data_IF_906676857918
#
_entry.id   IF_906676857918
#
_cell.length_a   1.000
_cell.length_b   1.000
_cell.length_c   1.000
_cell.angle_alpha   90.00
_cell.angle_beta   90.00
_cell.angle_gamma   90.00
#
_symmetry.space_group_name_H-M   'P 1'
#
loop_
_entity.id
_entity.type
_entity.pdbx_description
1 polymer ?
#
# COMPACT_ATOMS: atom_id res chain seq x y z
N UNK A 1 -21.53 4.45 2.04
CA UNK A 1 -20.94 4.72 0.54
C UNK A 1 -22.22 5.76 -0.11
N UNK A 2 -21.95 6.19 -0.97
CA UNK A 2 -22.51 7.58 -1.69
C UNK A 2 -24.01 7.08 -1.59
N UNK A 3 -23.57 5.94 -2.35
CA UNK A 3 -25.11 5.16 -2.81
C UNK A 3 -25.96 4.39 -1.17
N UNK A 4 -25.49 4.76 0.01
CA UNK A 4 -25.73 4.26 1.31
C UNK A 4 -25.85 2.79 1.47
N UNK A 5 -24.55 2.23 0.82
CA UNK A 5 -24.42 1.18 1.09
C UNK A 5 -23.28 0.89 2.37
N UNK A 6 -22.91 -0.41 2.61
CA UNK A 6 -21.75 -0.13 3.80
C UNK A 6 -21.03 -1.78 3.78
N UNK A 7 -19.84 -1.15 3.22
CA UNK A 7 -19.05 -2.45 3.61
C UNK A 7 -18.21 -2.98 4.70
N UNK A 8 -18.75 -3.94 5.27
CA UNK A 8 -18.06 -4.58 6.06
C UNK A 8 -16.50 -5.46 6.18
N UNK A 9 -15.69 -4.66 7.00
CA UNK A 9 -14.35 -5.16 6.68
C UNK A 9 -14.13 -5.43 8.50
N UNK A 10 -13.22 -6.30 9.04
CA UNK A 10 -11.72 -6.72 8.34
C UNK A 10 -11.81 -7.77 7.44
N UNK A 11 -11.08 -8.04 6.24
CA UNK A 11 -9.97 -9.12 5.64
C UNK A 11 -9.17 -8.78 5.30
N UNK A 12 -7.86 -8.93 5.88
CA UNK A 12 -6.67 -8.17 5.40
C UNK A 12 -5.80 -9.74 5.34
N UNK A 13 -6.02 -10.60 4.21
CA UNK A 13 -5.63 -11.47 3.87
C UNK A 13 -4.26 -11.22 3.01
N UNK A 14 -2.72 -12.48 2.72
CA UNK A 14 -2.10 -12.60 2.34
C UNK A 14 -2.58 -12.81 0.57
N UNK A 15 -2.09 -12.04 -0.08
CA UNK A 15 -2.05 -11.92 -1.16
C UNK A 15 -1.08 -12.73 -2.05
N UNK A 16 -1.42 -13.71 -2.99
CA UNK A 16 -0.19 -14.76 -3.89
C UNK A 16 0.38 -14.12 -5.17
N UNK A 17 -0.33 -13.28 -5.14
CA UNK A 17 0.45 -12.21 -6.42
C UNK A 17 0.18 -10.67 -6.02
N UNK A 18 1.42 -10.45 -6.41
CA UNK A 18 1.64 -8.51 -6.06
C UNK A 18 -0.04 -7.81 -6.93
N UNK A 19 -0.07 -8.20 -7.76
CA UNK A 19 -1.12 -7.43 -8.55
C UNK A 19 -2.50 -8.04 -8.98
N UNK A 20 -2.84 -9.28 -7.52
CA UNK A 20 -3.90 -10.74 -7.47
C UNK A 20 -5.68 -9.52 -6.74
N UNK A 21 -5.96 -9.17 -7.13
CA UNK A 21 -7.40 -8.51 -7.12
C UNK A 21 -8.26 -9.35 -7.08
N UNK A 22 -8.23 -11.08 -7.48
CA UNK A 22 -9.48 -12.39 -6.88
C UNK A 22 -8.87 -12.97 -6.65
N UNK A 23 -9.35 -13.98 -5.41
CA UNK A 23 -9.15 -15.14 -5.14
C UNK A 23 -8.46 -16.17 -5.03
N UNK A 24 -8.22 -15.88 -6.32
CA UNK A 24 -7.74 -17.50 -7.25
C UNK A 24 -6.21 -16.98 -8.03
N UNK A 25 -6.35 -15.70 -8.18
CA UNK A 25 -5.05 -14.98 -8.71
C UNK A 25 -3.85 -15.56 -8.22
N UNK A 26 -2.72 -16.27 -8.60
CA UNK A 26 -1.84 -16.84 -7.91
C UNK A 26 -0.52 -16.69 -9.11
N UNK A 27 0.90 -16.40 -8.60
CA UNK A 27 1.94 -15.93 -9.32
C UNK A 27 2.70 -16.67 -8.22
N UNK A 28 3.31 -18.16 -8.80
CA UNK A 28 4.61 -18.72 -8.32
C UNK A 28 5.43 -18.38 -7.97
N UNK A 29 6.03 -17.51 -9.06
CA UNK A 29 7.38 -16.19 -9.01
C UNK A 29 6.80 -15.54 -7.53
N UNK A 30 5.77 -15.31 -7.54
CA UNK A 30 6.15 -13.68 -5.96
C UNK A 30 5.35 -14.89 -5.08
N UNK A 31 5.17 -15.67 -5.17
CA UNK A 31 5.15 -16.43 -3.90
C UNK A 31 6.10 -17.42 -3.28
N UNK A 32 6.70 -17.52 -4.22
CA UNK A 32 8.40 -18.07 -3.46
C UNK A 32 9.30 -16.71 -3.46
N UNK A 33 8.89 -15.66 -4.03
CA UNK A 33 9.90 -14.78 -3.22
C UNK A 33 9.20 -14.28 -1.86
N UNK A 34 7.82 -14.09 -1.24
CA UNK A 34 7.25 -14.08 -0.44
C UNK A 34 7.87 -15.14 0.55
N UNK A 35 7.38 -16.37 0.53
CA UNK A 35 8.06 -17.67 1.35
C UNK A 35 9.80 -17.53 1.15
N UNK A 36 10.35 -16.76 0.52
CA UNK A 36 12.26 -16.73 0.32
C UNK A 36 12.48 -15.46 1.81
N UNK A 37 11.52 -14.63 1.47
CA UNK A 37 11.47 -13.50 2.74
C UNK A 37 12.02 -14.10 3.82
N UNK A 38 13.17 -13.88 4.72
CA UNK A 38 13.30 -13.88 6.29
C UNK A 38 12.25 -12.70 7.07
N UNK A 39 12.04 -11.87 6.65
CA UNK A 39 11.11 -10.77 7.01
C UNK A 39 9.95 -11.26 7.25
N UNK A 40 9.38 -11.49 5.85
CA UNK A 40 7.97 -11.87 6.08
C UNK A 40 7.56 -13.31 6.33
N UNK A 41 8.07 -14.20 6.75
CA UNK A 41 8.62 -15.38 7.30
C UNK A 41 7.86 -15.45 8.63
N UNK A 42 9.28 -14.38 9.61
CA UNK A 42 8.76 -13.83 10.53
C UNK A 42 7.24 -13.54 11.40
N UNK A 43 6.57 -12.29 9.96
CA UNK A 43 5.97 -11.50 10.03
C UNK A 43 4.74 -12.72 10.40
N UNK A 44 4.09 -13.58 9.14
CA UNK A 44 3.68 -14.68 9.18
C UNK A 44 3.77 -16.09 10.26
N UNK A 45 4.81 -16.18 10.84
CA UNK A 45 4.75 -17.22 12.17
C UNK A 45 4.38 -16.09 12.98
N UNK A 46 4.22 -14.94 13.21
CA UNK A 46 3.92 -14.21 14.55
C UNK A 46 2.28 -14.33 14.62
N UNK A 47 1.54 -13.91 13.14
CA UNK A 47 0.61 -13.63 12.86
C UNK A 47 -0.34 -15.09 12.23
N UNK A 48 0.37 -16.33 12.54
CA UNK A 48 -0.64 -17.29 12.12
C UNK A 48 -1.83 -17.38 12.53
N UNK A 49 -2.57 -17.61 13.74
CA UNK A 49 -3.67 -17.86 14.12
C UNK A 49 -4.52 -16.74 13.54
N UNK A 50 -4.45 -15.13 13.54
CA UNK A 50 -5.04 -14.52 13.13
C UNK A 50 -5.33 -14.63 11.65
N UNK A 51 -4.17 -14.73 10.91
CA UNK A 51 -4.17 -15.18 8.85
C UNK A 51 -4.89 -16.34 9.22
N UNK A 52 -5.00 -16.90 9.56
CA UNK A 52 -5.59 -17.85 8.97
C UNK A 52 -7.18 -18.23 9.35
N UNK A 53 -7.64 -17.44 10.44
CA UNK A 53 -8.77 -17.13 10.77
C UNK A 53 -9.91 -16.41 9.62
N UNK A 54 -8.81 -14.97 9.06
CA UNK A 54 -8.59 -14.09 8.06
C UNK A 54 -9.34 -14.78 7.13
N UNK A 55 -8.18 -15.70 6.70
CA UNK A 55 -8.44 -16.89 5.50
C UNK A 55 -9.48 -17.34 5.63
N UNK A 56 -10.00 -18.15 6.54
CA UNK A 56 -11.00 -19.00 6.58
C UNK A 56 -12.56 -18.15 6.80
N UNK A 57 -12.59 -16.72 7.08
CA UNK A 57 -13.52 -15.73 6.97
C UNK A 57 -13.94 -15.66 5.36
N UNK A 58 -12.58 -15.19 5.19
CA UNK A 58 -12.68 -14.53 3.56
C UNK A 58 -13.57 -15.88 2.64
N UNK A 59 -13.29 -16.97 2.82
CA UNK A 59 -13.77 -18.12 2.04
C UNK A 59 -15.12 -18.57 2.35
N UNK A 60 -15.53 -18.39 3.64
CA UNK A 60 -16.57 -19.12 4.32
C UNK A 60 -17.72 -17.86 4.91
N UNK A 61 -18.87 -17.00 3.56
CA UNK A 61 -19.91 -15.87 4.00
C UNK A 61 -20.09 -16.24 5.30
N UNK A 62 -20.54 -17.41 5.69
CA UNK A 62 -21.25 -17.84 6.73
C UNK A 62 -20.80 -17.59 8.51
N UNK A 63 -19.26 -17.51 7.85
CA UNK A 63 -18.18 -17.73 9.36
C UNK A 63 -18.13 -16.39 9.47
N UNK A 64 -17.99 -15.74 8.24
CA UNK A 64 -17.57 -14.43 8.72
C UNK A 64 -19.24 -13.45 9.17
N UNK A 65 -20.79 -13.80 8.17
CA UNK A 65 -21.72 -13.18 8.91
C UNK A 65 -21.86 -13.59 10.62
N UNK A 66 -20.77 -14.36 11.50
CA UNK A 66 -21.23 -14.25 12.72
C UNK A 66 -20.31 -13.51 13.26
N UNK A 67 -19.34 -12.81 12.32
CA UNK A 67 -18.31 -12.22 12.83
C UNK A 67 -19.17 -10.84 13.21
N UNK A 68 -19.50 -10.33 11.79
CA UNK A 68 -20.56 -8.86 11.82
C UNK A 68 -21.85 -9.29 12.48
N UNK A 69 -22.40 -10.17 12.99
CA UNK A 69 -23.71 -10.13 13.61
C UNK A 69 -23.52 -9.49 14.88
N UNK A 70 -21.89 -9.90 15.46
CA UNK A 70 -21.82 -9.14 16.66
C UNK A 70 -21.90 -7.45 16.75
N UNK A 71 -21.85 -6.74 15.70
CA UNK A 71 -22.10 -5.51 15.79
C UNK A 71 -23.68 -5.14 14.84
N UNK A 72 -24.50 -6.43 14.42
CA UNK A 72 -25.68 -5.80 13.76
C UNK A 72 -26.39 -7.29 13.80
N UNK A 73 -26.91 -7.45 14.83
CA UNK A 73 -27.46 -8.89 15.07
C UNK A 73 -28.63 -9.06 13.77
N UNK A 74 -29.42 -8.49 13.33
CA UNK A 74 -30.57 -8.14 12.49
C UNK A 74 -29.96 -8.72 10.47
N UNK A 75 -28.56 -8.72 10.59
CA UNK A 75 -27.86 -8.91 9.36
C UNK A 75 -28.15 -10.39 8.69
N UNK A 76 -28.39 -11.06 7.63
CA UNK A 76 -28.68 -12.26 7.26
C UNK A 76 -27.44 -12.45 6.22
N UNK A 77 -27.40 -13.94 5.41
CA UNK A 77 -26.86 -13.88 4.46
C UNK A 77 -27.13 -13.29 3.07
N UNK A 78 -28.25 -12.94 2.82
CA UNK A 78 -28.77 -12.25 1.72
C UNK A 78 -28.24 -10.73 1.54
N UNK A 79 -27.99 -10.45 2.97
CA UNK A 79 -27.30 -8.74 2.89
C UNK A 79 -26.18 -8.96 2.73
N UNK A 80 -25.15 -9.63 2.52
CA UNK A 80 -23.25 -9.82 2.08
C UNK A 80 -23.46 -9.84 0.86
N UNK A 81 -23.27 -9.17 -0.10
CA UNK A 81 -23.13 -9.15 -1.46
C UNK A 81 -21.23 -9.39 -1.73
N UNK A 82 -20.87 -9.47 -2.81
CA UNK A 82 -19.61 -9.62 -3.11
C UNK A 82 -18.98 -8.11 -3.27
N UNK A 83 -17.95 -7.38 -2.41
CA UNK A 83 -17.24 -7.14 -3.00
C UNK A 83 -15.90 -6.62 -3.55
N UNK A 84 -15.33 -5.84 -4.39
CA UNK A 84 -13.82 -5.75 -4.94
C UNK A 84 -12.97 -5.95 -4.14
N UNK A 85 -11.94 -6.78 -4.05
CA UNK A 85 -10.69 -6.68 -2.85
C UNK A 85 -9.34 -5.57 -3.55
N UNK A 86 -8.81 -5.04 -2.45
CA UNK A 86 -8.01 -3.80 -3.01
C UNK A 86 -6.71 -4.95 -2.26
N UNK A 87 -5.59 -4.38 -2.71
CA UNK A 87 -3.77 -5.12 -3.21
C UNK A 87 -3.42 -3.90 -1.96
N UNK A 88 -2.86 -3.80 -0.90
CA UNK A 88 -1.92 -3.05 -0.01
C UNK A 88 -0.37 -3.61 0.22
N UNK A 89 0.34 -2.93 -1.31
CA UNK A 89 1.54 -3.10 -0.72
C UNK A 89 1.93 -2.59 0.70
N UNK A 90 2.67 -3.34 1.83
CA UNK A 90 2.96 -3.12 3.16
C UNK A 90 4.62 -3.44 3.14
N UNK A 91 5.59 -2.33 3.45
CA UNK A 91 6.45 -2.86 3.31
C UNK A 91 6.75 -3.89 4.91
N UNK A 92 8.01 -4.99 4.74
CA UNK A 92 8.22 -5.61 6.24
C UNK A 92 9.66 -5.27 6.16
N UNK A 93 10.17 -5.34 7.43
CA UNK A 93 11.44 -5.08 7.53
C UNK A 93 12.27 -6.61 7.42
N UNK A 94 13.34 -6.81 7.85
CA UNK A 94 14.16 -8.05 7.72
C UNK A 94 14.03 -8.42 8.86
N UNK A 95 13.64 -7.71 10.14
CA UNK A 95 13.37 -8.27 11.77
C UNK A 95 11.85 -9.05 11.81
N UNK A 96 11.18 -8.84 10.31
CA UNK A 96 9.23 -9.32 10.83
C UNK A 96 8.49 -8.49 10.93
N UNK A 97 9.03 -6.84 11.48
CA UNK A 97 8.09 -5.92 11.56
C UNK A 97 7.34 -5.28 10.28
N UNK A 98 5.80 -5.13 10.40
CA UNK A 98 5.25 -4.20 9.49
C UNK A 98 5.50 -2.54 9.75
N UNK A 99 5.54 -2.51 8.75
CA UNK A 99 6.11 -0.57 8.72
C UNK A 99 5.36 -0.14 8.75
N UNK A 100 4.77 0.81 9.95
CA UNK A 100 3.15 1.15 9.65
C UNK A 100 3.17 3.14 9.57
N UNK A 101 4.63 3.30 9.36
CA UNK A 101 4.64 4.74 8.85
C UNK A 101 5.52 4.94 7.27
N UNK A 102 5.80 6.18 7.06
CA UNK A 102 6.07 6.33 5.79
C UNK A 102 7.60 5.89 5.49
N UNK A 103 8.03 5.10 4.61
CA UNK A 103 9.25 4.92 4.31
C UNK A 103 9.76 5.44 3.38
N UNK A 104 11.30 6.53 3.01
CA UNK A 104 11.82 7.19 2.45
C UNK A 104 13.11 6.53 2.15
N UNK A 105 13.53 6.18 0.92
CA UNK A 105 15.15 5.47 0.44
C UNK A 105 15.22 7.06 -0.14
N UNK A 106 16.92 7.70 0.15
CA UNK A 106 17.18 8.66 -0.79
C UNK A 106 18.71 7.84 -1.13
N UNK A 107 18.65 8.77 -2.33
CA UNK A 107 20.12 8.28 -2.82
C UNK A 107 20.47 9.87 -3.25
N UNK A 108 21.52 9.92 -3.98
CA UNK A 108 22.19 11.82 -4.03
C UNK A 108 20.99 12.54 -5.06
N UNK A 109 20.37 11.84 -6.11
CA UNK A 109 19.72 11.87 -6.72
C UNK A 109 18.00 11.92 -6.76
N UNK A 110 17.56 10.57 -6.31
CA UNK A 110 16.16 10.22 -6.26
C UNK A 110 15.81 10.07 -4.78
N UNK A 111 14.68 10.03 -4.97
CA UNK A 111 13.76 9.45 -3.26
C UNK A 111 12.65 8.90 -3.53
N UNK A 112 12.58 7.73 -3.24
CA UNK A 112 11.80 6.79 -3.09
C UNK A 112 11.27 6.44 -2.09
N UNK A 113 9.58 6.21 -2.20
CA UNK A 113 8.48 6.34 -1.32
C UNK A 113 8.67 4.90 -0.78
N UNK A 114 8.67 4.15 -0.37
CA UNK A 114 8.96 2.92 -0.01
C UNK A 114 7.78 2.29 0.77
N UNK A 115 7.30 2.59 1.58
CA UNK A 115 5.95 2.42 2.06
C UNK A 115 5.23 3.95 2.46
N UNK A 116 3.98 3.62 2.18
CA UNK A 116 2.97 4.78 2.37
C UNK A 116 1.88 4.47 2.80
N UNK A 117 1.37 3.36 3.99
CA UNK A 117 0.53 2.90 4.46
C UNK A 117 -0.61 4.01 4.67
N UNK A 118 -2.00 3.05 4.82
CA UNK A 118 -3.38 3.77 4.77
C UNK A 118 -2.75 4.62 6.53
N UNK A 119 -3.40 5.49 6.14
CA UNK A 119 -4.56 6.43 5.86
C UNK A 119 -3.54 7.33 4.63
N UNK A 120 -3.01 7.32 3.61
CA UNK A 120 -2.23 7.80 2.79
C UNK A 120 -3.00 8.76 1.78
N UNK A 121 -3.94 8.49 1.50
CA UNK A 121 -5.15 9.11 1.15
C UNK A 121 -5.70 10.50 2.29
N UNK A 122 -5.86 10.40 3.46
CA UNK A 122 -6.28 11.17 4.04
C UNK A 122 -4.92 12.10 4.91
N UNK A 123 -3.50 11.67 4.63
CA UNK A 123 -2.45 11.97 4.65
C UNK A 123 -1.98 12.66 3.77
N UNK A 124 -2.82 12.51 2.17
CA UNK A 124 -2.01 12.71 1.21
C UNK A 124 -1.17 14.68 0.73
N UNK A 125 -1.63 15.37 1.69
CA UNK A 125 -1.28 17.01 1.84
C UNK A 125 -0.04 16.91 2.70
N UNK A 126 -0.30 16.06 4.38
CA UNK A 126 0.94 16.36 4.78
C UNK A 126 2.03 15.43 4.16
N UNK A 127 1.80 14.39 3.28
CA UNK A 127 2.91 13.72 2.99
C UNK A 127 3.42 14.38 2.03
N UNK A 128 2.81 15.31 0.81
CA UNK A 128 2.97 16.12 -0.03
C UNK A 128 4.02 16.81 0.13
N UNK A 129 3.90 17.08 1.05
CA UNK A 129 4.68 18.80 2.03
C UNK A 129 5.93 18.01 2.36
N UNK A 130 6.27 16.71 2.66
CA UNK A 130 7.15 16.30 3.38
C UNK A 130 8.18 15.60 2.26
N UNK A 131 7.80 15.33 1.35
CA UNK A 131 8.51 14.90 0.29
C UNK A 131 8.87 16.07 -0.29
N UNK A 132 8.20 17.38 -0.66
CA UNK A 132 9.07 18.15 -1.31
C UNK A 132 9.91 19.00 -0.26
N UNK A 133 9.59 19.22 0.98
CA UNK A 133 10.62 19.17 1.91
C UNK A 133 12.00 18.72 1.77
N UNK A 134 11.80 17.30 1.81
CA UNK A 134 13.03 16.12 1.62
C UNK A 134 13.95 16.03 -0.26
N UNK A 135 12.62 17.09 -0.74
CA UNK A 135 13.40 17.46 -2.38
C UNK A 135 14.37 18.41 -2.10
N UNK A 136 13.98 19.71 -1.19
CA UNK A 136 14.76 20.68 -1.21
C UNK A 136 16.32 20.61 -0.16
N UNK A 137 15.74 19.97 0.25
CA UNK A 137 16.82 19.17 1.22
C UNK A 137 18.05 18.87 0.36
N UNK A 138 17.44 17.97 -0.39
CA UNK A 138 18.61 16.80 -1.08
C UNK A 138 18.53 18.03 -2.41
N UNK A 139 18.65 18.86 -3.23
CA UNK A 139 18.63 19.82 -3.91
C UNK A 139 19.52 20.81 -3.16
N UNK A 140 20.04 21.42 -2.04
CA UNK A 140 20.20 22.28 -1.26
C UNK A 140 22.23 21.32 -0.76
N UNK A 141 21.88 20.27 -0.32
CA UNK A 141 23.23 19.25 0.03
C UNK A 141 23.91 19.23 -1.80
N UNK A 142 23.31 19.34 -2.74
CA UNK A 142 24.16 19.06 -4.16
C UNK A 142 24.80 20.49 -4.39
N UNK A 143 25.98 20.45 -3.94
CA UNK A 143 27.55 21.33 -4.46
C UNK A 143 27.11 21.17 -5.65
N UNK A 144 26.48 21.88 -6.80
CA UNK A 144 27.13 22.07 -8.38
C UNK A 144 26.75 23.35 -8.83
N UNK A 145 28.08 23.72 -8.82
CA UNK A 145 28.41 25.62 -9.04
C UNK A 145 27.74 25.74 -10.81
N UNK A 146 27.13 24.62 -11.46
CA UNK A 146 26.83 24.99 -13.27
C UNK A 146 25.20 24.50 -13.09
N UNK A 147 24.85 24.37 -12.72
CA UNK A 147 23.48 24.23 -13.13
C UNK A 147 22.24 24.69 -11.95
N UNK A 148 21.93 25.74 -12.81
CA UNK A 148 20.56 26.33 -12.02
C UNK A 148 19.41 25.62 -12.86
N UNK A 149 18.61 24.69 -12.27
CA UNK A 149 17.52 24.70 -12.70
C UNK A 149 16.60 25.75 -12.64
N UNK A 150 16.40 26.45 -12.95
CA UNK A 150 14.82 27.81 -12.60
C UNK A 150 14.22 26.77 -13.09
N UNK A 151 13.40 26.49 -12.29
CA UNK A 151 11.78 26.60 -12.23
C UNK A 151 11.19 26.93 -13.36
N UNK A 152 10.40 26.06 -13.99
CA UNK A 152 10.23 26.35 -15.49
C UNK A 152 8.13 27.30 -14.86
N UNK A 153 8.26 28.25 -15.07
CA UNK A 153 7.69 29.38 -14.96
C UNK A 153 6.95 29.29 -16.75
N UNK A 154 5.88 28.61 -16.82
CA UNK A 154 5.56 29.04 -17.98
C UNK A 154 5.63 27.93 -19.40
N UNK A 155 4.68 27.16 -19.72
CA UNK A 155 4.47 26.27 -20.46
C UNK A 155 5.08 26.36 -22.11
N UNK A 156 5.25 27.77 -21.88
CA UNK A 156 5.77 27.72 -24.06
C UNK A 156 7.38 27.87 -24.03
N UNK A 157 8.05 27.43 -22.92
CA UNK A 157 9.46 26.88 -23.01
C UNK A 157 10.05 25.71 -23.96
N UNK A 158 9.29 24.96 -24.24
CA UNK A 158 9.31 23.33 -24.39
C UNK A 158 10.01 23.38 -26.20
N UNK A 159 9.55 24.37 -26.95
CA UNK A 159 9.86 24.38 -28.64
C UNK A 159 11.08 24.76 -29.08
N UNK A 160 12.04 25.60 -28.11
CA UNK A 160 13.30 25.88 -28.34
C UNK A 160 14.73 25.44 -27.91
N UNK A 161 14.24 23.81 -27.62
CA UNK A 161 15.82 23.63 -26.65
C UNK A 161 15.98 22.36 -27.72
N UNK A 162 15.36 21.97 -28.82
CA UNK A 162 15.76 20.77 -29.82
C UNK A 162 16.32 21.15 -30.96
N UNK A 163 16.61 22.30 -31.29
CA UNK A 163 17.35 22.72 -32.58
C UNK A 163 17.99 23.64 -32.14
N UNK A 164 19.73 23.17 -32.51
CA UNK A 164 20.81 24.09 -32.32
C UNK A 164 21.69 24.18 -31.29
#
# INVERSE_FOLDING_TARGET
>A
MIDGSVTVGPNAVLAFKREGYRKRDFSFSDTLEILGSSGIRRVLQNHLRSGLGEMKNSLCKSGYLRLVQKYCPRLSLSDLQPWPAGVRAQAVSPDGKLIDDFLFVTTPRTIHTCNAPSPAATSAIPIGAHIVSKVQTLLASQSNPGRTLRAARSVDALHAAFNQ
#
